data_IF_932730971163
#
_entry.id   IF_932730971163
#
_cell.length_a   1.000
_cell.length_b   1.000
_cell.length_c   1.000
_cell.angle_alpha   90.00
_cell.angle_beta   90.00
_cell.angle_gamma   90.00
#
_symmetry.space_group_name_H-M   'P 1'
#
loop_
_entity.id
_entity.type
_entity.pdbx_description
1 polymer ?
#
# COMPACT_ATOMS: atom_id res chain seq x y z
N UNK A 1 19.89 12.46 9.18
CA UNK A 1 19.13 11.24 8.95
C UNK A 1 17.65 11.56 9.25
N UNK A 2 17.11 10.89 8.19
CA UNK A 2 15.89 11.17 7.44
C UNK A 2 14.49 11.00 8.44
N UNK A 3 13.87 11.89 8.12
CA UNK A 3 12.21 11.97 9.18
C UNK A 3 11.74 11.00 8.50
N UNK A 4 11.61 9.39 8.76
CA UNK A 4 11.27 8.18 8.13
C UNK A 4 9.15 8.94 8.20
N UNK A 5 9.20 8.85 9.75
CA UNK A 5 7.98 9.54 10.49
C UNK A 5 7.22 11.00 9.84
N UNK A 6 8.49 11.28 9.70
CA UNK A 6 7.94 13.23 8.50
C UNK A 6 7.62 12.66 6.98
N UNK A 7 8.18 11.48 6.58
CA UNK A 7 7.80 11.25 5.26
C UNK A 7 6.45 9.94 5.14
N UNK A 8 6.36 8.99 5.94
CA UNK A 8 5.13 8.46 5.82
C UNK A 8 4.37 9.43 6.40
N UNK A 9 4.01 9.91 7.26
CA UNK A 9 3.12 11.51 7.68
C UNK A 9 2.53 12.17 6.32
N UNK A 10 3.93 12.73 5.09
CA UNK A 10 3.56 13.34 4.23
C UNK A 10 3.20 12.81 2.79
N UNK A 11 3.39 11.22 2.78
CA UNK A 11 2.54 10.29 1.86
C UNK A 11 0.99 10.15 2.04
N UNK A 12 0.86 10.25 3.18
CA UNK A 12 -0.76 10.22 3.55
C UNK A 12 -1.57 11.55 3.17
N UNK A 13 -0.98 13.02 3.95
CA UNK A 13 -1.00 14.42 3.22
C UNK A 13 -1.71 14.62 1.63
N UNK A 14 -0.14 13.94 1.21
CA UNK A 14 -0.54 14.22 -0.13
C UNK A 14 -1.42 13.06 -1.12
N UNK A 15 -1.56 11.52 -0.20
CA UNK A 15 -2.82 11.09 -0.85
C UNK A 15 -4.21 11.69 -0.91
N UNK A 16 -4.40 12.60 0.11
CA UNK A 16 -5.71 12.90 0.83
C UNK A 16 -5.71 14.05 -0.14
N UNK A 17 -5.03 15.25 -0.25
CA UNK A 17 -4.69 15.90 -1.30
C UNK A 17 -5.25 15.54 -2.65
N UNK A 18 -4.29 14.71 -3.32
CA UNK A 18 -4.94 14.05 -4.59
C UNK A 18 -6.08 13.24 -4.56
N UNK A 19 -6.69 12.25 -3.68
CA UNK A 19 -8.19 12.11 -3.81
C UNK A 19 -8.92 13.47 -3.61
N UNK A 20 -8.68 14.44 -3.23
CA UNK A 20 -9.65 15.63 -3.01
C UNK A 20 -9.50 16.22 -4.67
N UNK A 21 -8.65 16.55 -4.89
CA UNK A 21 -8.40 17.21 -6.17
C UNK A 21 -9.08 16.17 -7.48
N UNK A 22 -8.86 14.84 -7.51
CA UNK A 22 -9.59 14.41 -8.33
C UNK A 22 -11.05 14.39 -8.45
N UNK A 23 -12.08 14.55 -6.89
CA UNK A 23 -13.10 14.30 -6.35
C UNK A 23 -13.38 15.68 -6.80
N UNK A 24 -13.19 16.30 -6.33
CA UNK A 24 -13.50 17.73 -7.53
C UNK A 24 -13.61 18.12 -8.62
N UNK A 25 -12.59 17.55 -9.40
CA UNK A 25 -12.99 16.81 -10.61
C UNK A 25 -13.70 16.28 -11.04
N UNK A 26 -14.17 15.01 -10.70
CA UNK A 26 -15.06 13.78 -11.13
C UNK A 26 -16.09 13.85 -10.53
N UNK A 27 -16.27 13.85 -8.98
CA UNK A 27 -17.81 13.88 -8.34
C UNK A 27 -18.66 14.64 -7.64
N UNK A 28 -18.07 15.48 -7.60
CA UNK A 28 -18.74 16.86 -6.76
C UNK A 28 -19.96 17.22 -8.23
N UNK A 29 -19.73 17.41 -9.01
CA UNK A 29 -20.72 17.76 -9.85
C UNK A 29 -21.54 16.98 -9.53
N UNK A 30 -21.92 15.59 -9.34
CA UNK A 30 -22.72 14.87 -9.35
C UNK A 30 -23.46 14.75 -8.47
N UNK A 31 -22.41 14.95 -7.34
CA UNK A 31 -22.79 14.81 -6.43
C UNK A 31 -23.68 16.16 -5.81
N UNK A 32 -24.10 17.12 -6.57
CA UNK A 32 -24.89 18.25 -6.36
C UNK A 32 -26.07 18.43 -6.97
N UNK A 33 -26.22 17.37 -7.63
CA UNK A 33 -27.53 17.35 -9.02
C UNK A 33 -27.94 15.46 -8.73
N UNK A 34 -29.35 15.69 -7.79
CA UNK A 34 -29.94 14.58 -7.93
C UNK A 34 -30.69 14.24 -8.50
N UNK A 35 -30.85 14.59 -9.77
CA UNK A 35 -31.34 13.88 -10.93
C UNK A 35 -30.64 13.66 -11.98
N UNK A 36 -28.93 13.20 -12.09
CA UNK A 36 -28.28 12.88 -13.10
C UNK A 36 -28.48 11.77 -12.82
N UNK A 37 -28.61 11.29 -14.24
CA UNK A 37 -28.41 9.35 -14.82
C UNK A 37 -26.92 8.83 -14.97
N UNK A 38 -27.28 7.44 -14.91
CA UNK A 38 -26.33 6.93 -15.10
C UNK A 38 -25.09 6.92 -16.15
N UNK A 39 -25.84 7.47 -17.55
CA UNK A 39 -25.12 7.84 -18.10
C UNK A 39 -24.20 8.83 -18.52
N UNK A 40 -24.68 9.93 -17.56
CA UNK A 40 -24.01 11.33 -17.20
C UNK A 40 -22.75 11.41 -16.54
N UNK A 41 -22.76 10.59 -15.56
CA UNK A 41 -21.84 10.08 -14.50
C UNK A 41 -21.06 8.99 -14.92
N UNK A 42 -21.20 7.96 -15.53
CA UNK A 42 -20.71 6.90 -15.43
C UNK A 42 -18.67 6.74 -15.97
N UNK A 43 -18.77 7.88 -16.63
CA UNK A 43 -17.06 7.51 -16.82
C UNK A 43 -16.01 8.34 -16.35
N UNK A 44 -16.96 9.89 -15.53
CA UNK A 44 -16.61 10.26 -14.70
C UNK A 44 -16.53 9.62 -13.37
N UNK A 45 -17.24 8.81 -12.59
CA UNK A 45 -17.39 8.18 -11.43
C UNK A 45 -15.95 6.71 -11.93
N UNK A 46 -16.01 6.37 -13.29
CA UNK A 46 -14.75 5.17 -13.41
C UNK A 46 -13.58 5.89 -13.23
N UNK A 47 -13.21 7.02 -13.89
CA UNK A 47 -12.15 7.80 -14.12
C UNK A 47 -11.66 8.01 -12.37
N UNK A 48 -12.83 8.87 -11.59
CA UNK A 48 -12.70 8.63 -10.38
C UNK A 48 -12.26 7.58 -9.29
N UNK A 49 -12.65 5.98 -9.66
CA UNK A 49 -12.58 5.34 -9.02
C UNK A 49 -10.72 4.44 -9.65
N UNK A 50 -10.91 4.78 -10.73
CA UNK A 50 -9.14 4.47 -11.31
C UNK A 50 -8.34 5.14 -10.57
N UNK A 51 -8.71 6.58 -10.80
CA UNK A 51 -7.01 6.87 -10.60
C UNK A 51 -6.99 6.93 -8.84
N UNK A 52 -8.12 7.01 -8.32
CA UNK A 52 -8.36 6.74 -6.92
C UNK A 52 -7.29 5.39 -6.12
N UNK A 53 -7.95 4.14 -7.26
CA UNK A 53 -6.97 2.79 -6.94
C UNK A 53 -5.93 3.49 -6.98
N UNK A 54 -4.92 4.04 -8.17
CA UNK A 54 -3.91 4.09 -8.25
C UNK A 54 -3.18 4.69 -7.32
N UNK A 55 -3.73 5.88 -6.67
CA UNK A 55 -3.26 7.04 -6.09
C UNK A 55 -2.96 5.80 -4.69
N UNK A 56 -3.81 5.13 -4.09
CA UNK A 56 -3.72 4.07 -2.96
C UNK A 56 -2.74 3.40 -2.94
N UNK A 57 -2.53 2.55 -4.29
CA UNK A 57 -1.26 1.80 -4.87
C UNK A 57 -0.36 2.32 -4.48
N UNK A 58 0.05 3.79 -5.18
CA UNK A 58 1.16 4.27 -4.86
C UNK A 58 1.80 4.79 -3.40
N UNK A 59 0.81 5.09 -2.47
CA UNK A 59 0.84 5.13 -1.04
C UNK A 59 1.59 4.45 -0.51
N UNK A 60 0.37 2.95 -0.47
CA UNK A 60 1.22 1.65 -0.40
C UNK A 60 2.10 1.30 -0.30
N UNK A 61 2.66 1.45 -1.18
CA UNK A 61 4.25 0.99 -1.59
C UNK A 61 5.24 1.80 -1.16
N UNK A 62 5.31 3.54 -0.91
CA UNK A 62 5.63 4.34 -0.48
C UNK A 62 5.72 4.07 0.66
N UNK A 63 4.53 4.10 1.89
CA UNK A 63 4.92 3.36 3.27
C UNK A 63 5.33 2.14 3.35
N UNK A 64 5.53 1.37 2.48
CA UNK A 64 6.44 0.08 2.55
C UNK A 64 8.08 0.38 2.80
N UNK A 65 8.11 0.76 1.54
CA UNK A 65 9.17 1.66 1.45
C UNK A 65 10.01 2.38 2.44
N UNK A 66 9.45 3.06 2.79
CA UNK A 66 10.04 4.19 3.87
C UNK A 66 10.15 3.51 5.10
N UNK A 67 9.09 2.80 5.37
CA UNK A 67 9.19 1.82 6.81
C UNK A 67 10.75 0.66 6.84
N UNK A 68 10.70 0.03 5.47
CA UNK A 68 11.73 -0.72 5.10
C UNK A 68 13.26 0.19 5.36
N UNK A 69 13.35 1.44 4.79
CA UNK A 69 14.32 2.20 4.69
C UNK A 69 14.74 2.43 6.16
N UNK A 70 13.74 2.90 6.95
CA UNK A 70 13.90 3.50 8.59
C UNK A 70 14.46 2.31 9.53
N UNK A 71 14.07 0.92 9.62
CA UNK A 71 14.62 -0.43 9.56
C UNK A 71 15.86 -0.39 9.46
N UNK A 72 16.05 -0.31 8.36
CA UNK A 72 18.05 -0.70 7.71
C UNK A 72 18.68 0.70 8.23
N UNK A 73 18.22 2.03 8.29
CA UNK A 73 18.89 2.60 8.79
C UNK A 73 19.12 2.81 10.55
N UNK A 74 17.95 2.18 11.48
CA UNK A 74 18.15 2.43 12.35
C UNK A 74 19.19 1.31 13.15
N UNK A 75 19.17 0.30 12.75
CA UNK A 75 20.23 -0.58 12.32
C UNK A 75 21.21 -0.57 12.04
N UNK A 76 21.80 -0.07 10.72
CA UNK A 76 22.99 0.43 10.33
C UNK A 76 23.64 1.76 11.55
N UNK A 77 23.05 2.31 12.17
CA UNK A 77 23.50 3.22 12.36
C UNK A 77 23.60 3.35 14.14
N UNK A 78 23.12 2.85 14.68
CA UNK A 78 22.07 2.27 16.24
C UNK A 78 22.08 1.16 16.95
N UNK A 79 22.04 -0.08 15.34
CA UNK A 79 22.05 -1.64 16.56
C UNK A 79 20.51 -1.66 16.75
N UNK A 80 19.92 -0.41 16.19
CA UNK A 80 18.40 -0.97 17.15
C UNK A 80 17.69 -2.25 16.10
N UNK A 81 17.15 -2.68 16.70
CA UNK A 81 16.30 -4.58 16.87
C UNK A 81 14.91 -4.21 17.19
N UNK A 82 13.86 -4.20 16.12
CA UNK A 82 13.10 -4.21 16.19
C UNK A 82 11.92 -5.25 15.52
N UNK A 83 10.43 -5.40 15.85
CA UNK A 83 9.65 -5.94 15.19
C UNK A 83 10.25 -6.25 13.52
N UNK A 84 10.32 -5.13 13.28
CA UNK A 84 10.30 -4.46 11.53
C UNK A 84 12.09 -5.16 10.95
N UNK A 85 12.83 -5.09 11.99
CA UNK A 85 13.91 -6.10 11.78
C UNK A 85 13.73 -7.53 11.71
N UNK A 86 13.44 -8.20 12.27
CA UNK A 86 13.03 -9.54 12.99
C UNK A 86 11.88 -10.15 11.34
N UNK A 87 11.01 -9.22 11.39
CA UNK A 87 10.28 -9.51 10.38
C UNK A 87 11.07 -9.37 8.59
N UNK A 88 11.90 -8.28 8.33
CA UNK A 88 12.62 -8.33 7.32
C UNK A 88 13.49 -9.70 7.14
N UNK A 89 14.53 -9.75 8.38
CA UNK A 89 14.92 -11.15 8.25
C UNK A 89 14.20 -12.52 7.96
N UNK A 90 13.16 -12.54 8.58
CA UNK A 90 12.26 -13.66 7.94
C UNK A 90 12.14 -13.52 6.81
N UNK A 91 11.84 -12.59 6.43
CA UNK A 91 11.54 -12.75 4.23
C UNK A 91 12.58 -12.98 3.75
N UNK A 92 13.57 -13.31 4.02
CA UNK A 92 14.78 -13.82 3.52
C UNK A 92 15.52 -15.29 4.08
N UNK A 93 14.87 -15.59 5.18
CA UNK A 93 15.53 -16.67 6.00
C UNK A 93 15.43 -18.06 4.99
N UNK A 94 16.13 -18.32 4.76
CA UNK A 94 16.24 -19.71 4.21
C UNK A 94 17.08 -20.62 5.48
N UNK A 95 16.77 -22.12 5.44
CA UNK A 95 16.91 -22.68 6.24
C UNK A 95 18.62 -23.67 6.25
N UNK A 96 19.35 -22.83 5.37
CA UNK A 96 20.88 -22.65 5.26
C UNK A 96 21.49 -21.80 5.87
N UNK A 97 22.78 -22.12 6.80
CA UNK A 97 23.13 -21.43 7.16
C UNK A 97 24.24 -20.87 6.58
N UNK A 98 24.91 -19.64 6.48
CA UNK A 98 25.72 -19.02 5.20
C UNK A 98 26.72 -19.92 5.20
N UNK A 99 27.35 -20.52 6.15
CA UNK A 99 28.52 -21.27 5.90
C UNK A 99 28.49 -22.27 5.33
N UNK A 100 29.07 -22.46 4.46
CA UNK A 100 29.69 -24.20 3.65
C UNK A 100 31.14 -24.28 4.20
N UNK A 101 30.99 -26.01 4.48
CA UNK A 101 32.37 -26.31 4.77
C UNK A 101 33.99 -25.82 4.33
N UNK A 102 34.33 -25.51 4.96
CA UNK A 102 36.04 -24.73 4.18
C UNK A 102 35.71 -22.90 3.99
N UNK A 103 34.57 -22.11 4.77
CA UNK A 103 34.39 -21.01 4.56
C UNK A 103 35.12 -20.67 5.88
N UNK A 104 36.51 -19.35 5.78
CA UNK A 104 37.01 -19.06 6.48
C UNK A 104 36.96 -17.53 6.75
N UNK A 105 35.88 -17.33 5.91
CA UNK A 105 35.63 -15.79 5.95
C UNK A 105 34.84 -15.21 7.53
N UNK A 106 35.44 -13.89 8.46
CA UNK A 106 35.36 -13.70 9.38
C UNK A 106 34.31 -12.29 9.45
N UNK A 107 33.06 -12.80 8.71
CA UNK A 107 31.77 -12.21 8.57
C UNK A 107 31.41 -11.84 10.19
N UNK A 108 32.02 -10.76 10.72
CA UNK A 108 30.96 -10.35 12.04
C UNK A 108 29.75 -10.21 11.79
N UNK A 109 29.09 -10.28 12.95
CA UNK A 109 27.28 -10.23 13.26
C UNK A 109 27.20 -9.31 12.46
N UNK A 110 27.45 -7.97 12.75
CA UNK A 110 26.76 -6.40 12.39
C UNK A 110 26.37 -7.16 10.61
N UNK A 111 27.70 -6.97 9.97
CA UNK A 111 28.30 -7.21 8.74
C UNK A 111 27.13 -8.38 7.62
N UNK A 112 27.11 -9.28 8.57
CA UNK A 112 25.86 -10.42 8.41
C UNK A 112 24.21 -10.07 8.14
N UNK A 113 24.30 -9.05 9.25
CA UNK A 113 22.81 -8.61 9.61
C UNK A 113 22.34 -7.53 8.15
N UNK A 114 23.07 -7.06 8.44
CA UNK A 114 23.52 -5.62 7.40
C UNK A 114 23.07 -6.14 6.06
N UNK A 115 23.74 -7.27 5.64
CA UNK A 115 23.83 -8.08 4.20
C UNK A 115 22.42 -8.64 3.86
N UNK A 116 21.77 -9.30 5.25
CA UNK A 116 20.44 -9.62 4.94
C UNK A 116 19.73 -8.70 5.31
N UNK A 117 19.58 -7.31 5.48
CA UNK A 117 18.59 -6.62 5.21
C UNK A 117 18.34 -6.18 4.09
N UNK A 118 19.92 -5.83 3.57
CA UNK A 118 19.76 -5.72 2.06
C UNK A 118 19.23 -6.66 1.32
N UNK A 119 19.48 -7.48 1.17
CA UNK A 119 18.70 -8.65 0.14
C UNK A 119 17.23 -8.42 0.62
N UNK A 120 16.48 -8.37 2.17
CA UNK A 120 15.43 -8.25 2.24
C UNK A 120 14.80 -6.86 1.72
N UNK A 121 15.42 -5.83 1.67
CA UNK A 121 15.08 -4.64 0.82
C UNK A 121 14.66 -4.90 -0.81
N UNK A 122 15.97 -5.63 -1.22
CA UNK A 122 15.90 -6.00 -2.79
C UNK A 122 14.61 -7.10 -3.11
N UNK A 123 14.01 -7.91 -1.98
CA UNK A 123 13.06 -9.31 -1.87
C UNK A 123 11.88 -7.71 -1.99
N UNK A 124 12.07 -7.15 -1.38
CA UNK A 124 10.16 -6.38 -0.84
C UNK A 124 10.18 -5.47 -2.24
N UNK A 125 11.40 -4.75 -2.86
CA UNK A 125 11.26 -4.05 -3.95
C UNK A 125 10.74 -4.45 -5.35
N UNK A 126 11.49 -6.17 -5.40
CA UNK A 126 10.79 -6.88 -6.35
C UNK A 126 9.25 -7.43 -6.08
N UNK A 127 8.97 -7.59 -4.61
CA UNK A 127 7.35 -7.50 -4.88
C UNK A 127 6.32 -6.36 -5.03
N UNK A 128 7.48 -4.85 -4.89
CA UNK A 128 6.89 -3.75 -5.89
C UNK A 128 6.34 -3.91 -7.18
N UNK A 129 7.92 -4.24 -7.69
CA UNK A 129 7.58 -4.52 -9.54
C UNK A 129 6.33 -5.43 -9.34
N UNK A 130 5.13 -4.52 -10.69
CA UNK A 130 3.72 -5.41 -11.49
C UNK A 130 2.80 -4.21 -10.76
N UNK A 131 2.09 -4.82 -11.80
CA UNK A 131 0.64 -3.48 -11.64
C UNK A 131 -0.30 -4.52 -10.79
N UNK A 132 -0.33 -4.86 -9.39
CA UNK A 132 -0.96 -5.75 -8.73
C UNK A 132 -2.10 -5.25 -8.31
N UNK A 133 -2.56 -4.09 -8.05
CA UNK A 133 -3.24 -3.43 -7.50
C UNK A 133 -3.18 -3.46 -5.73
N UNK A 134 -4.37 -2.42 -5.63
CA UNK A 134 -4.63 -2.02 -3.82
C UNK A 134 -5.45 -3.33 -3.18
N UNK A 135 -5.12 -4.43 -3.73
CA UNK A 135 -5.96 -5.51 -3.37
C UNK A 135 -5.46 -5.87 -1.96
N UNK A 136 -5.89 -6.05 -0.74
CA UNK A 136 -5.85 -7.15 0.64
C UNK A 136 -4.57 -7.90 0.75
N UNK A 137 -4.63 -9.03 -0.68
CA UNK A 137 -3.10 -9.89 -0.73
C UNK A 137 -2.56 -8.92 -0.85
N UNK A 138 -2.10 -8.03 -2.18
CA UNK A 138 -0.76 -7.21 -2.29
C UNK A 138 -0.75 -6.04 -0.72
N UNK A 139 -1.37 -5.32 -0.51
CA UNK A 139 -0.97 -5.03 0.82
C UNK A 139 -0.43 -5.87 1.95
N UNK A 140 -0.97 -6.71 2.43
CA UNK A 140 0.13 -7.78 2.75
C UNK A 140 1.13 -8.09 2.71
N UNK A 141 1.03 -8.18 1.48
CA UNK A 141 2.50 -8.52 0.71
C UNK A 141 3.74 -7.57 0.73
N UNK A 142 3.22 -6.64 1.12
CA UNK A 142 4.27 -5.03 0.93
C UNK A 142 4.42 -4.73 2.77
N UNK A 143 3.34 -4.94 3.38
CA UNK A 143 2.95 -4.21 4.69
C UNK A 143 4.07 -4.79 6.07
N UNK A 144 3.14 -6.62 5.85
CA UNK A 144 3.53 -7.51 6.59
C UNK A 144 4.80 -8.08 6.83
N UNK A 145 6.11 -7.96 5.58
CA UNK A 145 7.46 -8.03 5.40
C UNK A 145 8.36 -6.62 5.94
N UNK A 146 7.81 -5.72 6.35
CA UNK A 146 8.42 -4.44 7.38
C UNK A 146 7.65 -4.57 8.45
N UNK A 147 6.49 -5.43 9.24
CA UNK A 147 6.38 -5.51 10.06
C UNK A 147 5.15 -4.41 10.88
N UNK A 148 4.26 -3.53 9.38
CA UNK A 148 3.02 -3.19 9.29
C UNK A 148 1.77 -4.34 9.64
N UNK A 149 0.94 -4.30 10.22
CA UNK A 149 -0.18 -5.14 10.37
C UNK A 149 -1.10 -4.23 9.29
N UNK A 150 -1.94 -5.06 8.74
CA UNK A 150 -3.59 -4.79 7.89
C UNK A 150 -4.11 -4.80 8.51
N UNK A 151 -5.20 -3.79 8.75
CA UNK A 151 -5.97 -3.71 9.39
C UNK A 151 -7.55 -4.46 9.04
N UNK A 152 -8.62 -4.97 9.91
CA UNK A 152 -9.02 -6.07 9.10
C UNK A 152 -10.80 -6.17 9.14
N UNK A 153 -11.34 -4.38 9.32
CA UNK A 153 -12.43 -4.31 9.39
C UNK A 153 -13.08 -4.74 8.48
N UNK A 154 -14.03 -5.20 8.33
CA UNK A 154 -14.82 -5.96 6.99
C UNK A 154 -15.34 -4.38 5.80
N UNK A 155 -16.00 -3.03 6.51
CA UNK A 155 -16.13 -2.16 5.80
C UNK A 155 -14.78 -2.11 4.93
N UNK A 156 -13.82 -1.63 5.70
CA UNK A 156 -12.57 -1.84 4.83
C UNK A 156 -12.43 -2.68 3.84
N UNK A 157 -12.50 -3.90 3.92
CA UNK A 157 -11.82 -4.86 3.15
C UNK A 157 -12.86 -4.76 1.93
N UNK A 158 -14.68 -4.97 2.47
CA UNK A 158 -15.19 -4.61 0.87
C UNK A 158 -14.94 -3.59 0.41
N UNK A 159 -14.79 -2.43 1.01
CA UNK A 159 -14.84 -0.73 -0.14
C UNK A 159 -13.34 -1.23 -0.98
N UNK A 160 -12.48 -1.87 -0.21
CA UNK A 160 -11.07 -1.99 -0.54
C UNK A 160 -11.17 -2.95 -1.96
N UNK A 161 -11.84 -4.09 -1.83
CA UNK A 161 -12.06 -4.98 -2.87
C UNK A 161 -13.32 -4.30 -3.87
N UNK A 162 -14.29 -3.27 -3.77
CA UNK A 162 -15.00 -2.73 -4.66
C UNK A 162 -14.45 -2.11 -5.59
N UNK A 163 -13.29 -1.04 -4.74
CA UNK A 163 -12.21 -0.21 -5.77
C UNK A 163 -11.29 -1.17 -6.90
N UNK A 164 -11.17 -1.69 -6.08
CA UNK A 164 -10.02 -3.46 -6.83
C UNK A 164 -10.80 -3.46 -8.25
N UNK A 165 -12.05 -3.98 -7.92
CA UNK A 165 -12.88 -4.62 -8.90
C UNK A 165 -13.04 -3.26 -10.17
N UNK A 166 -13.48 -2.05 -9.69
CA UNK A 166 -13.40 -1.25 -10.84
C UNK A 166 -12.79 -1.23 -11.48
N UNK A 167 -11.71 -1.36 -11.41
CA UNK A 167 -9.87 -1.26 -12.36
C UNK A 167 -10.22 -2.58 -13.29
N UNK A 168 -10.70 -3.71 -12.74
CA UNK A 168 -11.03 -4.96 -13.42
C UNK A 168 -11.96 -4.83 -14.68
N UNK A 169 -12.70 -4.52 -14.47
CA UNK A 169 -14.54 -4.19 -15.21
C UNK A 169 -13.96 -3.22 -16.27
N UNK A 170 -12.97 -2.12 -15.90
CA UNK A 170 -12.90 -1.63 -17.02
C UNK A 170 -11.70 -1.74 -18.08
N UNK A 171 -10.89 -3.14 -17.58
CA UNK A 171 -9.68 -3.68 -18.61
C UNK A 171 -10.36 -4.84 -19.76
N UNK A 172 -11.70 -5.48 -18.82
CA UNK A 172 -12.19 -6.84 -19.17
C UNK A 172 -13.42 -6.19 -20.23
N UNK A 173 -14.13 -5.50 -20.28
CA UNK A 173 -15.27 -4.67 -21.16
C UNK A 173 -16.79 -5.36 -19.94
N UNK A 174 -17.71 -4.71 -20.27
CA UNK A 174 -18.66 -5.04 -19.39
C UNK A 174 -19.70 -6.04 -19.47
N UNK A 175 -19.07 -7.13 -20.46
CA UNK A 175 -19.47 -8.22 -20.19
C UNK A 175 -18.95 -9.50 -19.42
N UNK A 176 -19.97 -9.58 -18.10
CA UNK A 176 -19.78 -10.83 -17.06
C UNK A 176 -20.59 -11.18 -17.60
N UNK A 177 -21.27 -12.17 -17.92
CA UNK A 177 -22.27 -13.00 -17.63
C UNK A 177 -23.45 -12.09 -17.97
N UNK A 178 -23.89 -11.38 -19.13
CA UNK A 178 -25.31 -11.09 -19.92
C UNK A 178 -26.06 -10.22 -19.07
N UNK A 179 -25.35 -9.11 -17.96
CA UNK A 179 -25.76 -8.38 -16.81
C UNK A 179 -25.11 -6.91 -17.21
N UNK A 180 -25.59 -6.14 -17.56
CA UNK A 180 -24.80 -4.33 -17.69
C UNK A 180 -24.59 -3.76 -16.06
N UNK A 181 -23.36 -4.65 -15.73
CA UNK A 181 -22.85 -3.90 -14.17
C UNK A 181 -23.16 -2.25 -14.08
N UNK A 182 -24.41 -1.92 -13.37
CA UNK A 182 -24.78 -0.87 -13.51
C UNK A 182 -23.11 0.35 -12.35
N UNK A 183 -22.92 1.36 -12.94
CA UNK A 183 -21.65 1.57 -12.23
C UNK A 183 -22.15 2.54 -11.22
N UNK A 184 -21.22 2.64 -10.02
CA UNK A 184 -21.48 3.03 -8.80
C UNK A 184 -22.36 4.46 -8.85
N UNK A 185 -23.21 4.61 -7.66
CA UNK A 185 -24.18 6.23 -7.49
C UNK A 185 -22.22 7.26 -7.10
N UNK A 186 -22.46 8.45 -7.61
CA UNK A 186 -21.91 9.32 -7.03
C UNK A 186 -21.67 9.05 -5.43
N UNK A 187 -22.35 9.14 -4.77
CA UNK A 187 -22.42 8.79 -3.34
C UNK A 187 -21.80 7.93 -2.72
N UNK A 188 -21.92 6.43 -3.36
CA UNK A 188 -21.55 5.04 -3.54
C UNK A 188 -20.02 5.62 -3.54
N UNK A 189 -19.51 5.68 -5.00
CA UNK A 189 -17.63 6.24 -4.98
C UNK A 189 -17.43 6.64 -4.19
N UNK A 190 -18.06 7.83 -2.99
CA UNK A 190 -17.08 8.49 -2.10
C UNK A 190 -17.24 7.96 -1.09
N UNK A 191 -18.36 6.81 -1.05
CA UNK A 191 -18.15 6.22 0.28
C UNK A 191 -17.20 5.03 0.37
N UNK A 192 -16.97 4.66 -0.95
CA UNK A 192 -16.10 3.32 -0.72
C UNK A 192 -14.53 4.03 -0.90
N UNK A 193 -14.62 5.20 -1.49
CA UNK A 193 -12.91 5.87 -1.47
C UNK A 193 -12.98 6.69 0.24
N UNK A 194 -13.70 7.02 0.91
CA UNK A 194 -13.69 7.39 2.00
C UNK A 194 -13.23 5.78 3.20
N UNK A 195 -13.85 5.19 3.01
CA UNK A 195 -13.19 3.91 3.56
C UNK A 195 -12.17 3.66 3.57
N UNK A 196 -11.15 3.70 1.94
CA UNK A 196 -10.34 3.82 1.87
C UNK A 196 -9.28 4.43 2.82
N UNK A 197 -9.77 5.74 2.51
CA UNK A 197 -8.92 6.69 3.47
C UNK A 197 -8.89 6.53 4.65
N UNK A 198 -10.01 5.75 5.42
CA UNK A 198 -9.38 5.54 7.10
C UNK A 198 -8.64 4.28 7.10
N UNK A 199 -8.73 3.47 6.32
CA UNK A 199 -8.27 2.35 5.98
C UNK A 199 -6.33 2.85 5.49
N UNK A 200 -6.38 3.90 5.22
CA UNK A 200 -4.91 4.28 5.06
C UNK A 200 -3.78 4.78 6.16
N UNK A 201 -5.23 6.05 7.06
CA UNK A 201 -4.71 6.61 8.23
C UNK A 201 -4.74 5.30 9.36
N UNK A 202 -5.16 4.36 9.22
CA UNK A 202 -4.54 3.19 10.50
C UNK A 202 -3.79 2.44 10.35
N UNK A 203 -3.18 2.34 8.76
CA UNK A 203 -1.90 2.06 8.26
C UNK A 203 -0.69 3.10 8.53
N UNK A 204 -0.90 4.35 8.62
CA UNK A 204 0.13 5.37 8.40
C UNK A 204 0.37 5.26 9.65
N UNK A 205 -1.02 5.59 10.75
CA UNK A 205 -0.47 5.13 12.53
C UNK A 205 0.57 4.27 12.63
N UNK A 206 0.26 3.01 12.00
CA UNK A 206 0.88 1.99 12.55
C UNK A 206 2.25 1.80 11.61
N UNK A 207 2.68 2.27 10.63
CA UNK A 207 3.67 2.23 9.98
C UNK A 207 4.41 3.54 10.64
N UNK A 208 4.07 4.67 11.30
CA UNK A 208 4.97 5.51 12.44
C UNK A 208 5.07 5.40 13.48
N UNK A 209 4.60 3.73 14.45
CA UNK A 209 5.07 3.45 15.23
C UNK A 209 6.15 2.50 15.00
N UNK A 210 6.12 1.69 14.01
CA UNK A 210 7.21 1.37 13.73
C UNK A 210 8.68 1.74 13.18
N UNK A 211 8.14 2.77 12.19
CA UNK A 211 9.41 4.04 11.87
C UNK A 211 10.12 4.44 12.73
N UNK A 212 11.22 4.44 12.79
CA UNK A 212 12.38 4.97 14.02
C UNK A 212 12.74 6.31 13.32
N UNK A 213 13.21 7.12 14.72
CA UNK A 213 13.70 8.41 14.78
C UNK A 213 14.63 8.36 14.31
#
# INVERSE_FOLDING_TARGET
MMNYRGLIYQSLVDLKANISQIQNQFLNRHLADPLVTDNEYRLDINAFCVLSHAYFEQYFEEISLNVCESIVDAYKHYKKVSIGTLMLMHLISTSKFPYKDGDTSLVNIDDYVIQDLNLSKVKLNKSLKGNHGASLKYLKNILIPVGVDVPSHPIYMDSLNKLVSERGVFAHGNKQDGTIRRPYSPSQANSIINDCLELAEEINQLARRIAER
#
